data_IF_085478344937
#
_entry.id   IF_085478344937
#
_cell.length_a   1.000
_cell.length_b   1.000
_cell.length_c   1.000
_cell.angle_alpha   90.00
_cell.angle_beta   90.00
_cell.angle_gamma   90.00
#
_symmetry.space_group_name_H-M   'P 1'
#
loop_
_entity.id
_entity.type
_entity.pdbx_description
1 polymer ?
#
# COMPACT_ATOMS: atom_id res chain seq x y z
N UNK A 1 8.09 5.47 35.70
CA UNK A 1 7.24 6.27 34.45
C UNK A 1 6.97 5.10 33.13
N UNK A 2 5.56 4.50 33.76
CA UNK A 2 4.96 3.85 32.51
C UNK A 2 5.71 4.30 31.11
N UNK A 3 6.65 3.67 30.43
CA UNK A 3 7.00 3.70 29.27
C UNK A 3 5.77 3.72 27.95
N UNK A 4 5.07 4.62 27.25
CA UNK A 4 3.83 4.91 26.60
C UNK A 4 4.20 3.93 25.37
N UNK A 5 3.55 2.80 24.79
CA UNK A 5 4.19 1.92 23.97
C UNK A 5 3.91 3.18 22.67
N UNK A 6 4.97 2.61 21.77
CA UNK A 6 4.88 3.18 20.11
C UNK A 6 3.37 3.43 19.59
N UNK A 7 2.77 4.29 18.89
CA UNK A 7 1.93 3.72 17.96
C UNK A 7 2.29 2.95 16.69
N UNK A 8 1.19 1.83 16.42
CA UNK A 8 1.61 1.69 14.82
C UNK A 8 -0.21 2.68 14.01
N UNK A 9 0.26 3.71 13.41
CA UNK A 9 -1.26 3.70 12.56
C UNK A 9 -1.47 3.49 11.07
N UNK A 10 -2.52 2.42 11.35
CA UNK A 10 -2.80 2.32 9.67
C UNK A 10 -3.66 3.12 8.61
N UNK A 11 -2.79 3.87 7.36
CA UNK A 11 -2.91 4.79 6.44
C UNK A 11 -3.62 3.59 5.17
N UNK A 12 -4.92 3.76 4.90
CA UNK A 12 -5.09 3.52 3.24
C UNK A 12 -6.01 3.89 3.12
N UNK A 13 -6.03 3.44 1.60
CA UNK A 13 -7.85 3.48 0.33
C UNK A 13 -8.29 2.10 0.91
N UNK A 14 -8.35 1.27 1.40
CA UNK A 14 -8.60 -0.43 1.53
C UNK A 14 -8.97 -0.14 2.99
N UNK A 15 -10.45 -0.95 3.43
CA UNK A 15 -10.98 -1.34 4.66
C UNK A 15 -9.95 -1.83 5.49
N UNK A 16 -9.46 -1.11 6.53
CA UNK A 16 -8.51 -2.01 7.45
C UNK A 16 -9.12 -2.33 8.13
N UNK A 17 -10.49 -2.35 8.77
CA UNK A 17 -11.12 -2.55 10.02
C UNK A 17 -10.36 -4.04 10.56
N UNK A 18 -10.09 -5.33 9.60
CA UNK A 18 -10.23 -6.66 10.09
C UNK A 18 -8.81 -7.13 10.42
N UNK A 19 -7.85 -6.11 9.45
CA UNK A 19 -6.64 -5.92 9.97
C UNK A 19 -6.02 -5.65 11.75
N UNK A 20 -7.15 -4.47 11.57
CA UNK A 20 -6.82 -3.58 12.53
C UNK A 20 -7.26 -4.46 14.02
N UNK A 21 -8.20 -4.80 14.16
CA UNK A 21 -8.69 -6.17 14.96
C UNK A 21 -7.91 -6.86 15.80
N UNK A 22 -7.10 -7.84 14.31
CA UNK A 22 -6.37 -8.67 14.50
C UNK A 22 -5.11 -8.64 15.22
N UNK A 23 -4.69 -7.58 14.46
CA UNK A 23 -3.38 -6.71 15.69
C UNK A 23 -3.82 -6.18 16.80
N UNK A 24 -5.08 -5.39 17.27
CA UNK A 24 -5.69 -5.26 18.31
C UNK A 24 -5.29 -6.51 19.31
N UNK A 25 -6.17 -7.31 18.88
CA UNK A 25 -6.40 -8.89 19.71
C UNK A 25 -4.83 -9.29 20.05
N UNK A 26 -3.67 -8.98 19.34
CA UNK A 26 -2.34 -9.19 20.05
C UNK A 26 -1.38 -9.07 20.95
N UNK A 27 -1.59 -10.18 21.81
CA UNK A 27 -0.60 -9.73 23.37
C UNK A 27 0.85 -9.51 23.13
N UNK A 28 1.24 -10.08 22.17
CA UNK A 28 2.92 -9.77 22.50
C UNK A 28 3.04 -8.64 21.22
N UNK A 29 2.30 -7.82 20.64
CA UNK A 29 2.40 -6.96 19.53
C UNK A 29 3.11 -5.12 20.35
N UNK A 30 4.25 -4.67 20.03
CA UNK A 30 4.86 -4.22 20.59
C UNK A 30 4.44 -1.97 20.60
N UNK A 31 3.03 -2.48 20.09
CA UNK A 31 2.72 -1.35 19.06
C UNK A 31 0.95 -0.72 19.92
N UNK A 32 0.68 0.22 20.03
CA UNK A 32 -0.87 0.20 20.48
C UNK A 32 -1.13 0.62 18.44
N UNK A 33 -2.35 -0.15 18.23
CA UNK A 33 -2.92 0.21 16.70
C UNK A 33 -4.10 1.16 16.42
N UNK A 34 -3.73 2.48 15.91
CA UNK A 34 -4.75 2.80 15.07
C UNK A 34 -5.29 2.68 14.30
N UNK A 35 -6.14 2.98 13.65
CA UNK A 35 -6.93 3.43 12.29
C UNK A 35 -6.82 4.68 11.48
N UNK A 36 -6.53 5.31 10.56
CA UNK A 36 -6.79 6.49 10.31
C UNK A 36 -7.98 6.73 9.27
N UNK A 37 -9.13 7.63 9.19
CA UNK A 37 -10.18 7.76 8.27
C UNK A 37 -9.79 6.77 6.96
N UNK A 38 -10.70 6.25 6.54
CA UNK A 38 -10.44 5.56 5.00
C UNK A 38 -10.39 6.86 3.84
N UNK A 39 -9.58 6.42 3.01
CA UNK A 39 -9.00 7.13 1.57
C UNK A 39 -8.92 8.55 2.75
N UNK A 40 -8.24 8.74 3.43
CA UNK A 40 -7.45 10.21 4.11
C UNK A 40 -5.97 10.25 3.88
N UNK A 41 -5.88 9.14 2.82
CA UNK A 41 -4.22 9.36 3.22
C UNK A 41 -2.98 10.50 3.28
N UNK A 42 -3.57 11.08 2.68
CA UNK A 42 -3.02 12.73 2.46
C UNK A 42 -2.74 13.37 3.61
N UNK A 43 -4.16 13.38 4.04
CA UNK A 43 -4.87 14.27 5.33
C UNK A 43 -3.92 13.35 6.25
N UNK A 44 -3.83 12.02 6.92
CA UNK A 44 -3.34 11.31 7.74
C UNK A 44 -1.97 11.28 7.79
N UNK A 45 -1.09 11.42 6.74
CA UNK A 45 0.37 11.42 5.98
C UNK A 45 0.89 12.85 6.48
N UNK A 46 0.16 14.41 6.11
CA UNK A 46 -0.09 15.31 6.83
C UNK A 46 0.26 15.46 8.22
N UNK A 47 -0.83 15.22 8.62
CA UNK A 47 -1.09 15.03 10.42
C UNK A 47 0.45 14.03 11.03
N UNK A 48 0.62 14.97 12.14
CA UNK A 48 1.75 14.32 13.24
C UNK A 48 1.27 13.25 13.94
N UNK A 49 2.47 12.04 13.66
CA UNK A 49 2.45 11.27 14.49
C UNK A 49 3.10 12.05 15.94
N UNK A 50 2.43 11.57 16.86
CA UNK A 50 3.19 12.09 18.09
C UNK A 50 4.49 10.98 18.37
N UNK A 51 5.88 11.66 18.66
CA UNK A 51 7.01 11.47 18.58
C UNK A 51 7.67 10.03 18.33
N UNK A 52 7.34 9.01 18.38
CA UNK A 52 7.58 7.67 17.94
C UNK A 52 6.17 6.56 17.40
N UNK A 53 5.42 7.19 16.32
CA UNK A 53 4.62 6.93 15.63
C UNK A 53 5.08 6.09 14.23
N UNK A 54 4.74 4.51 14.60
CA UNK A 54 4.97 4.30 12.89
C UNK A 54 3.72 4.24 12.05
N UNK A 55 3.94 4.54 10.44
CA UNK A 55 3.06 4.64 9.71
C UNK A 55 3.03 3.67 9.15
N UNK A 56 1.82 2.28 8.69
CA UNK A 56 1.50 1.82 7.41
C UNK A 56 1.09 2.07 6.52
N UNK A 57 1.25 2.77 5.45
CA UNK A 57 1.00 3.18 4.28
C UNK A 57 0.83 2.25 2.91
N UNK A 58 -1.10 1.88 3.26
CA UNK A 58 -0.72 0.74 2.24
C UNK A 58 -1.88 1.22 1.25
N UNK A 59 -1.77 1.49 0.36
CA UNK A 59 -2.64 2.34 -1.33
C UNK A 59 -2.80 1.31 -1.76
N UNK A 60 -3.58 0.89 -2.72
CA UNK A 60 -4.17 0.44 -4.22
C UNK A 60 -2.92 0.92 -5.30
N UNK A 61 -2.53 0.17 -6.27
CA UNK A 61 -2.02 0.97 -7.53
C UNK A 61 -2.94 1.89 -7.93
N UNK A 62 -4.23 2.02 -8.54
CA UNK A 62 -5.17 2.36 -9.02
C UNK A 62 -5.75 3.64 -8.20
N UNK A 63 -5.45 3.84 -7.29
CA UNK A 63 -5.88 4.93 -6.09
C UNK A 63 -4.74 6.13 -6.30
N UNK A 64 -3.38 5.34 -6.65
CA UNK A 64 -2.51 5.79 -6.99
C UNK A 64 -2.21 6.65 -8.44
N UNK A 65 -2.41 5.69 -9.54
CA UNK A 65 -2.37 6.25 -10.31
C UNK A 65 -3.59 6.00 -11.33
N UNK A 66 -4.23 6.95 -11.64
CA UNK A 66 -5.47 7.29 -12.49
C UNK A 66 -5.13 6.18 -14.04
N UNK A 67 -4.06 7.09 -14.88
CA UNK A 67 -3.17 6.06 -15.76
C UNK A 67 -3.01 4.63 -15.68
N UNK A 68 -2.85 4.05 -14.28
CA UNK A 68 -2.65 2.99 -14.19
C UNK A 68 -4.18 2.15 -13.85
N UNK A 69 -5.34 2.83 -13.04
CA UNK A 69 -6.54 2.55 -13.58
C UNK A 69 -6.78 2.21 -14.36
N UNK A 70 -6.37 3.28 -16.07
CA UNK A 70 -7.30 3.02 -17.49
C UNK A 70 -6.52 1.67 -17.91
N UNK A 71 -4.90 1.60 -17.37
CA UNK A 71 -4.26 0.00 -18.32
C UNK A 71 -4.92 -0.96 -17.54
N UNK A 72 -5.56 -0.83 -16.26
CA UNK A 72 -6.24 -2.15 -15.76
C UNK A 72 -7.48 -2.89 -16.68
N UNK A 73 -7.64 -1.27 -17.14
CA UNK A 73 -9.27 -1.53 -18.12
C UNK A 73 -8.97 -1.89 -19.15
N UNK A 74 -7.65 -1.89 -19.86
CA UNK A 74 -6.91 -2.12 -20.93
C UNK A 74 -7.00 -1.46 -22.11
N UNK A 75 -7.20 -0.05 -21.20
CA UNK A 75 -6.98 1.53 -22.54
C UNK A 75 -5.06 1.61 -22.61
N UNK A 76 -4.96 1.89 -23.44
CA UNK A 76 -3.70 2.30 -23.78
C UNK A 76 -3.17 3.70 -23.10
N UNK A 77 -2.03 3.75 -22.41
CA UNK A 77 -1.39 4.60 -21.69
C UNK A 77 0.00 4.80 -21.55
N UNK A 78 0.63 5.86 -21.16
CA UNK A 78 1.99 6.09 -21.47
C UNK A 78 2.23 5.83 -20.42
N UNK A 79 3.31 4.93 -20.22
CA UNK A 79 4.01 4.53 -19.05
C UNK A 79 4.91 5.82 -18.13
N UNK A 80 5.18 6.73 -19.14
CA UNK A 80 6.13 7.55 -18.25
C UNK A 80 4.62 8.75 -17.30
N UNK A 81 3.57 8.40 -18.08
CA UNK A 81 2.58 9.45 -17.08
C UNK A 81 2.10 8.64 -15.84
N UNK A 82 1.91 7.11 -15.81
CA UNK A 82 2.05 6.24 -14.64
C UNK A 82 3.11 6.85 -13.73
N UNK A 83 4.19 6.61 -14.00
CA UNK A 83 5.79 6.86 -13.34
C UNK A 83 5.33 8.15 -12.76
N UNK A 84 5.09 9.24 -13.16
CA UNK A 84 4.98 10.87 -13.03
C UNK A 84 3.70 10.55 -11.75
N UNK A 85 3.02 10.13 -11.99
CA UNK A 85 1.84 9.90 -10.37
C UNK A 85 2.05 8.82 -9.80
N UNK A 86 3.43 8.11 -9.89
CA UNK A 86 3.41 7.28 -8.60
C UNK A 86 5.08 8.10 -8.10
N UNK A 87 5.60 9.45 -8.58
CA UNK A 87 6.47 10.13 -7.99
C UNK A 87 5.72 11.13 -7.10
N UNK A 88 4.80 11.61 -7.57
CA UNK A 88 4.16 12.58 -6.63
C UNK A 88 3.60 11.43 -5.54
N UNK A 89 3.16 10.31 -5.45
CA UNK A 89 3.00 9.81 -4.30
C UNK A 89 4.29 9.53 -3.19
N UNK A 90 5.25 9.38 -4.24
CA UNK A 90 6.73 9.38 -3.34
C UNK A 90 7.00 10.52 -2.60
N UNK A 91 6.99 11.49 -3.61
CA UNK A 91 7.28 13.02 -2.78
C UNK A 91 6.90 13.32 -1.54
N UNK A 92 5.37 12.39 -1.82
CA UNK A 92 4.47 12.53 -0.26
C UNK A 92 5.05 11.97 0.78
N UNK A 93 5.43 10.48 0.79
CA UNK A 93 6.14 9.61 1.28
C UNK A 93 7.46 10.45 1.88
N UNK A 94 8.04 11.17 1.18
CA UNK A 94 9.74 11.23 1.37
C UNK A 94 9.30 12.64 2.35
N UNK A 95 7.98 13.47 1.89
CA UNK A 95 7.63 14.62 2.83
C UNK A 95 7.27 14.72 3.78
N UNK A 96 6.45 13.39 4.38
CA UNK A 96 6.31 12.69 5.44
C UNK A 96 7.33 12.33 6.36
N UNK A 97 8.16 11.56 5.39
CA UNK A 97 9.53 10.59 6.59
C UNK A 97 10.20 11.72 7.63
N UNK A 98 10.02 13.09 7.85
CA UNK A 98 10.56 13.63 8.93
C UNK A 98 9.73 14.02 10.16
N UNK A 99 8.64 13.25 9.83
CA UNK A 99 7.25 13.74 10.66
C UNK A 99 7.11 12.41 11.20
N UNK A 100 7.03 10.94 10.77
CA UNK A 100 7.27 9.59 11.24
C UNK A 100 8.38 8.96 11.46
N UNK A 101 8.40 8.11 12.54
CA UNK A 101 9.29 7.72 13.05
C UNK A 101 10.01 6.90 12.38
N UNK A 102 8.71 5.78 11.47
CA UNK A 102 8.89 4.32 10.64
C UNK A 102 7.74 4.89 9.22
N UNK A 103 8.08 4.43 8.67
CA UNK A 103 7.08 4.44 7.33
C UNK A 103 6.91 3.06 6.52
N UNK A 104 6.30 1.97 6.74
CA UNK A 104 5.77 1.12 6.13
C UNK A 104 4.99 1.31 4.87
N UNK A 105 5.73 0.68 3.65
CA UNK A 105 4.75 0.81 2.50
C UNK A 105 5.06 -0.83 1.85
N UNK A 106 3.99 -1.14 2.07
CA UNK A 106 3.63 -2.71 1.21
C UNK A 106 3.63 -2.20 -0.25
N UNK A 107 3.93 -3.39 -1.10
CA UNK A 107 4.34 -3.07 -2.45
C UNK A 107 2.93 -3.29 -3.02
N UNK A 108 2.43 -2.81 -4.17
CA UNK A 108 1.23 -2.90 -4.78
C UNK A 108 1.02 -4.74 -5.19
N UNK A 109 -0.04 -4.90 -5.21
CA UNK A 109 -0.43 -6.19 -5.64
C UNK A 109 -1.45 -6.06 -7.04
N UNK A 110 -1.35 -6.47 -7.77
CA UNK A 110 -3.04 -7.30 -8.28
C UNK A 110 -3.38 -8.73 -8.06
N UNK A 111 -5.13 -8.31 -8.52
CA UNK A 111 -5.64 -9.63 -7.98
C UNK A 111 -5.09 -10.96 -8.68
N UNK A 112 -5.19 -12.25 -8.10
CA UNK A 112 -4.66 -13.33 -8.43
C UNK A 112 -5.40 -13.53 -9.90
N UNK A 113 -6.85 -13.13 -9.75
CA UNK A 113 -7.86 -13.38 -10.62
C UNK A 113 -7.68 -12.44 -11.78
N UNK A 114 -6.66 -11.33 -11.88
CA UNK A 114 -6.63 -10.27 -12.79
C UNK A 114 -5.81 -11.30 -13.68
N UNK A 115 -6.03 -11.50 -15.05
CA UNK A 115 -5.52 -11.95 -16.17
C UNK A 115 -4.77 -11.28 -17.12
N UNK A 116 -3.90 -11.09 -18.09
CA UNK A 116 -3.71 -10.70 -18.76
C UNK A 116 -3.43 -11.44 -19.92
N UNK A 117 -3.01 -12.96 -19.90
CA UNK A 117 -2.58 -13.42 -20.82
C UNK A 117 -1.33 -13.09 -21.45
N UNK A 118 -1.17 -13.74 -22.59
CA UNK A 118 0.17 -13.60 -22.97
C UNK A 118 0.75 -12.50 -23.03
N UNK A 119 0.00 -11.33 -23.42
CA UNK A 119 0.83 -9.31 -23.15
C UNK A 119 0.88 -8.92 -21.95
N UNK A 120 0.58 -9.71 -20.67
CA UNK A 120 0.87 -9.42 -19.30
C UNK A 120 1.86 -8.56 -18.81
N UNK A 121 2.68 -9.19 -19.55
CA UNK A 121 4.15 -9.12 -19.00
C UNK A 121 4.65 -7.90 -19.72
N UNK A 122 4.45 -7.23 -21.18
CA UNK A 122 4.89 -6.62 -22.44
C UNK A 122 5.22 -5.03 -21.63
N UNK A 123 5.94 -4.90 -21.35
CA UNK A 123 6.38 -3.49 -21.21
C UNK A 123 5.60 -2.70 -22.31
N UNK A 124 5.10 -1.54 -21.62
CA UNK A 124 4.27 -0.62 -22.77
C UNK A 124 3.02 -1.04 -23.34
N UNK A 125 2.60 -2.20 -22.51
CA UNK A 125 1.04 -2.34 -22.91
C UNK A 125 0.43 -3.58 -21.77
N UNK A 126 1.39 -4.48 -21.50
CA UNK A 126 0.79 -5.28 -20.20
C UNK A 126 0.59 -4.17 -18.73
N UNK A 127 -0.49 -4.54 -18.06
CA UNK A 127 -0.96 -3.77 -16.62
C UNK A 127 0.10 -4.51 -15.69
N UNK A 128 0.45 -5.84 -15.82
CA UNK A 128 1.55 -6.15 -15.03
C UNK A 128 2.66 -5.81 -14.83
N UNK A 129 3.33 -5.57 -16.21
CA UNK A 129 4.64 -4.87 -16.48
C UNK A 129 4.77 -3.33 -15.78
N UNK A 130 3.32 -2.67 -16.04
CA UNK A 130 3.29 -1.30 -15.72
C UNK A 130 3.50 -1.91 -13.88
N UNK A 131 2.99 -2.26 -13.25
CA UNK A 131 2.58 -2.63 -12.09
C UNK A 131 4.42 -2.89 -11.08
N UNK A 132 4.72 -3.99 -11.93
CA UNK A 132 6.11 -4.18 -11.72
C UNK A 132 7.10 -2.99 -11.77
N UNK A 133 7.07 -2.38 -13.11
CA UNK A 133 7.56 -1.02 -13.21
C UNK A 133 7.70 0.13 -12.17
N UNK A 134 6.30 0.30 -11.92
CA UNK A 134 5.78 0.93 -10.36
C UNK A 134 6.51 0.59 -8.87
N UNK A 135 6.61 -0.74 -8.94
CA UNK A 135 7.07 -1.09 -7.61
C UNK A 135 8.83 -1.06 -7.79
N UNK A 136 9.34 -0.97 -9.03
CA UNK A 136 10.53 -1.03 -9.13
C UNK A 136 10.92 0.50 -8.84
N UNK A 137 9.84 1.13 -9.11
CA UNK A 137 10.16 3.41 -8.84
C UNK A 137 10.35 3.48 -7.25
N UNK A 138 8.89 2.83 -6.74
CA UNK A 138 9.10 2.65 -5.20
C UNK A 138 10.39 2.20 -4.95
N UNK A 139 10.63 0.94 -5.16
CA UNK A 139 12.16 0.57 -4.71
C UNK A 139 13.37 1.63 -5.11
N UNK A 140 13.71 2.06 -6.01
CA UNK A 140 14.69 3.19 -6.12
C UNK A 140 14.40 4.39 -5.58
N UNK A 141 13.46 4.93 -5.09
CA UNK A 141 13.10 6.39 -4.98
C UNK A 141 13.37 6.36 -3.40
N UNK A 142 12.38 5.60 -2.70
CA UNK A 142 12.48 5.45 -1.58
C UNK A 142 13.95 4.66 -0.79
N UNK A 143 14.48 4.59 -1.45
CA UNK A 143 16.05 3.96 -1.02
C UNK A 143 16.65 4.74 -0.18
N UNK A 144 16.31 6.17 -0.67
CA UNK A 144 17.40 7.41 0.05
C UNK A 144 16.82 7.33 1.23
N UNK A 145 15.62 7.34 2.38
CA UNK A 145 15.32 7.31 3.53
C UNK A 145 15.77 5.93 4.31
N UNK A 146 16.50 6.09 5.62
CA UNK A 146 16.81 4.82 6.17
C UNK A 146 15.32 4.53 6.72
N UNK A 147 14.41 5.52 7.52
CA UNK A 147 13.51 5.30 7.92
C UNK A 147 11.78 5.00 7.01
N UNK A 148 11.83 4.82 5.92
CA UNK A 148 10.64 3.75 5.04
C UNK A 148 11.38 2.88 4.47
N UNK A 149 10.53 1.85 4.86
CA UNK A 149 10.25 0.24 4.50
C UNK A 149 9.63 -0.18 3.45
N UNK A 150 10.19 -0.89 2.31
CA UNK A 150 9.13 -1.45 1.64
C UNK A 150 9.00 -3.09 2.25
N UNK A 151 8.13 -3.33 2.06
CA UNK A 151 7.47 -4.84 2.99
C UNK A 151 6.97 -5.88 1.27
N UNK A 152 7.57 -6.73 1.47
CA UNK A 152 7.06 -7.68 0.25
C UNK A 152 5.72 -8.46 0.36
N UNK A 153 4.72 -7.43 0.28
CA UNK A 153 3.21 -8.05 0.22
C UNK A 153 2.68 -9.19 -0.75
N UNK A 154 3.55 -9.31 -1.39
CA UNK A 154 3.20 -10.62 -2.31
C UNK A 154 3.70 -11.98 -1.66
N UNK A 155 4.58 -12.07 -0.75
CA UNK A 155 4.67 -12.92 -0.16
C UNK A 155 3.67 -13.42 1.17
N UNK A 156 2.74 -12.59 1.50
CA UNK A 156 1.83 -12.57 2.48
C UNK A 156 -0.04 -13.32 1.63
N UNK A 157 0.29 -12.74 0.21
CA UNK A 157 -0.44 -13.58 -0.53
C UNK A 157 -0.06 -15.05 -1.05
N UNK A 158 1.36 -15.22 -1.19
CA UNK A 158 1.47 -16.46 -1.66
C UNK A 158 1.05 -17.32 -0.73
N UNK A 159 1.70 -16.84 0.68
CA UNK A 159 1.41 -17.68 2.11
C UNK A 159 -0.28 -18.38 2.67
N UNK A 160 -1.11 -16.88 2.34
CA UNK A 160 -2.45 -16.84 2.51
C UNK A 160 -3.21 -18.21 0.97
N UNK A 161 -2.55 -17.83 0.29
CA UNK A 161 -2.92 -19.08 -0.37
C UNK A 161 -4.62 -18.68 -1.28
N UNK A 162 -5.66 -19.34 -1.98
CA UNK A 162 -6.54 -19.09 -2.84
C UNK A 162 -7.69 -18.11 -2.05
N UNK A 163 -7.30 -18.31 -0.56
CA UNK A 163 -7.95 -17.04 -0.01
C UNK A 163 -8.17 -16.27 0.73
N UNK A 164 -6.31 -15.96 0.07
CA UNK A 164 -6.15 -14.51 0.27
C UNK A 164 -6.77 -13.14 -0.08
N UNK A 165 -7.44 -13.56 -1.22
CA UNK A 165 -8.53 -12.50 -1.64
C UNK A 165 -10.09 -13.35 -1.55
N UNK A 166 -10.57 -12.34 -1.69
CA UNK A 166 -11.62 -12.48 -1.66
C UNK A 166 -12.88 -11.14 -2.44
N UNK A 167 -13.37 -11.54 -3.71
CA UNK A 167 -13.98 -10.55 -4.17
C UNK A 167 -15.38 -10.43 -3.58
N UNK A 168 -16.10 -11.20 -2.59
CA UNK A 168 -17.49 -10.98 -2.00
C UNK A 168 -16.97 -9.78 -0.39
N UNK A 169 -15.95 -10.23 0.05
CA UNK A 169 -15.41 -9.33 0.65
C UNK A 169 -14.84 -8.00 0.18
N UNK A 170 -14.27 -7.64 -0.96
CA UNK A 170 -13.95 -6.78 -1.76
C UNK A 170 -15.10 -5.66 -2.13
N UNK A 171 -16.48 -6.89 -2.39
CA UNK A 171 -17.43 -5.81 -2.81
C UNK A 171 -18.64 -5.72 -1.88
N UNK A 172 -18.58 -6.24 -0.59
CA UNK A 172 -19.51 -6.00 0.55
C UNK A 172 -18.81 -4.65 1.46
N UNK A 173 -17.78 -5.09 1.83
CA UNK A 173 -16.90 -4.08 2.63
C UNK A 173 -15.47 -3.34 2.39
N UNK A 174 -15.32 -3.59 1.07
CA UNK A 174 -13.94 -2.99 0.54
C UNK A 174 -12.54 -3.31 1.36
N UNK A 175 -13.14 -4.90 1.62
CA UNK A 175 -11.95 -5.49 2.63
C UNK A 175 -11.84 -6.62 1.37
N UNK A 176 -9.88 -6.49 0.79
CA UNK A 176 -9.84 -7.19 -0.17
C UNK A 176 -9.15 -8.79 0.25
N UNK A 177 -8.81 -8.70 1.72
CA UNK A 177 -8.42 -9.68 2.15
C UNK A 177 -9.28 -10.85 3.12
N UNK A 178 -9.18 -11.91 2.97
CA UNK A 178 -10.03 -13.05 3.84
C UNK A 178 -9.04 -14.06 4.78
N UNK A 179 -9.62 -13.69 6.01
CA UNK A 179 -8.60 -14.82 6.78
C UNK A 179 -8.36 -16.26 6.45
#
# INVERSE_FOLDING_TARGET
MAEELPELVLISDLNLDNLSNILRSREDLPWRVRTAPLDAVVQALSGSGHGSSTALVWTRPERVSLHFQRAFRYERVNKSDVLLEVDRFIDMLLDAAGRWQRILVPLWQVPADAHGGLQELRDGTGYHALLLSMNARLCERLSERSNIHLLNSGRWVERAGAGAWSDRMWFLTKTPYSN
#
